data_IF_689266408848
#
_entry.id   IF_689266408848
#
_cell.length_a   1.000
_cell.length_b   1.000
_cell.length_c   1.000
_cell.angle_alpha   90.00
_cell.angle_beta   90.00
_cell.angle_gamma   90.00
#
_symmetry.space_group_name_H-M   'P 1'
#
loop_
_entity.id
_entity.type
_entity.pdbx_description
1 polymer ?
#
# COMPACT_ATOMS: atom_id res chain seq x y z
N UNK A 1 23.22 18.44 35.43
CA UNK A 1 22.66 17.39 34.85
C UNK A 1 21.72 17.41 33.80
N UNK A 2 20.60 18.48 33.43
CA UNK A 2 19.90 19.36 32.54
C UNK A 2 20.58 19.36 31.54
N UNK A 3 21.73 19.67 31.39
CA UNK A 3 22.80 19.48 30.15
C UNK A 3 22.98 18.70 29.31
N UNK A 4 23.68 17.65 30.01
CA UNK A 4 23.87 16.29 30.03
C UNK A 4 22.68 15.34 29.50
N UNK A 5 21.45 15.61 29.94
CA UNK A 5 19.91 14.85 29.45
C UNK A 5 19.98 15.46 28.04
N UNK A 6 19.68 16.85 28.09
CA UNK A 6 19.64 17.77 26.32
C UNK A 6 20.07 16.80 25.22
N UNK A 7 21.94 16.86 25.80
CA UNK A 7 22.33 16.30 24.42
C UNK A 7 22.39 14.74 24.55
N UNK A 8 22.14 13.87 25.59
CA UNK A 8 21.73 12.50 25.09
C UNK A 8 20.17 12.65 24.72
N UNK A 9 19.56 13.49 24.36
CA UNK A 9 18.66 13.57 23.88
C UNK A 9 18.86 13.82 22.30
N UNK A 10 19.37 14.91 21.88
CA UNK A 10 20.06 14.99 20.82
C UNK A 10 20.63 14.05 20.38
N UNK A 11 21.88 13.36 20.52
CA UNK A 11 22.35 12.52 20.16
C UNK A 11 21.44 11.48 20.02
N UNK A 12 20.61 10.77 20.98
CA UNK A 12 19.38 9.90 20.61
C UNK A 12 18.66 10.21 19.30
N UNK A 13 18.22 11.52 19.07
CA UNK A 13 17.75 11.76 17.94
C UNK A 13 18.12 11.91 16.55
N UNK A 14 19.79 11.98 16.52
CA UNK A 14 20.40 12.24 15.39
C UNK A 14 20.96 10.65 15.44
N UNK A 15 21.14 9.46 16.42
CA UNK A 15 21.24 8.30 15.92
C UNK A 15 20.13 7.26 14.94
N UNK A 16 19.08 8.15 15.25
CA UNK A 16 17.49 7.76 14.44
C UNK A 16 17.16 8.25 12.90
N UNK A 17 18.22 9.60 12.91
CA UNK A 17 18.14 10.03 11.33
C UNK A 17 18.68 9.18 10.47
N UNK A 18 18.98 7.82 10.80
CA UNK A 18 19.45 7.02 9.34
C UNK A 18 18.73 6.69 8.28
N UNK A 19 19.41 6.99 7.33
CA UNK A 19 18.72 6.78 5.57
C UNK A 19 18.12 5.78 5.69
N UNK A 20 16.95 5.51 5.90
CA UNK A 20 16.38 3.70 5.87
C UNK A 20 15.86 3.65 4.34
N UNK A 21 16.48 2.72 3.53
CA UNK A 21 15.82 2.55 2.61
C UNK A 21 14.38 2.40 1.79
N UNK A 22 13.92 2.89 1.29
CA UNK A 22 12.87 3.01 1.64
C UNK A 22 11.74 1.98 0.58
N UNK A 23 11.36 1.34 1.25
CA UNK A 23 10.39 0.06 0.77
C UNK A 23 9.19 0.40 0.05
N UNK A 24 8.64 -0.02 -1.06
CA UNK A 24 7.56 0.75 -1.73
C UNK A 24 6.33 1.10 -1.34
N UNK A 25 5.77 -0.24 -0.81
CA UNK A 25 4.98 -0.18 0.58
C UNK A 25 5.05 0.15 1.73
N UNK A 26 4.62 1.88 1.86
CA UNK A 26 4.63 2.81 3.03
C UNK A 26 3.71 1.91 4.41
N UNK A 27 4.24 0.67 4.66
CA UNK A 27 2.70 0.57 5.68
C UNK A 27 2.14 1.35 6.55
N UNK A 28 2.67 2.27 6.74
CA UNK A 28 1.98 3.36 8.00
C UNK A 28 0.89 4.56 7.30
N UNK A 29 0.75 4.17 5.69
CA UNK A 29 0.45 5.41 5.60
C UNK A 29 -1.17 5.68 5.47
N UNK A 30 -2.07 5.03 5.95
CA UNK A 30 -3.10 5.21 6.09
C UNK A 30 -3.88 4.64 7.82
N UNK A 31 -4.17 5.63 8.52
CA UNK A 31 -4.84 4.96 9.99
C UNK A 31 -6.16 4.86 9.62
N UNK A 32 -6.84 3.59 11.39
CA UNK A 32 -8.20 3.12 10.72
C UNK A 32 -8.64 3.54 12.13
N UNK A 33 -10.15 3.58 12.23
CA UNK A 33 -10.57 4.38 13.06
C UNK A 33 -10.73 5.53 13.56
N UNK A 34 -11.44 6.04 14.39
CA UNK A 34 -11.73 8.02 14.60
C UNK A 34 -11.28 8.11 15.20
N UNK A 35 -10.23 7.76 16.60
CA UNK A 35 -9.33 7.98 17.52
C UNK A 35 -7.81 8.09 16.68
N UNK A 36 -7.36 6.89 16.10
CA UNK A 36 -6.43 6.93 15.67
C UNK A 36 -6.13 7.97 14.56
N UNK A 37 -7.15 8.47 13.35
CA UNK A 37 -6.72 9.33 12.50
C UNK A 37 -6.48 10.78 13.04
N UNK A 38 -7.29 10.99 14.29
CA UNK A 38 -6.22 12.17 15.24
C UNK A 38 -5.27 12.01 15.91
N UNK A 39 -4.90 10.75 16.35
CA UNK A 39 -3.80 10.92 16.64
C UNK A 39 -2.46 10.19 16.01
N UNK A 40 -2.79 10.15 14.37
CA UNK A 40 -1.90 9.89 13.49
C UNK A 40 -1.35 8.65 13.60
N UNK A 41 -2.03 7.55 14.18
CA UNK A 41 -1.87 6.21 14.30
C UNK A 41 -1.18 5.62 15.70
N UNK A 42 -1.02 6.77 16.43
CA UNK A 42 -0.39 7.26 17.91
C UNK A 42 -0.89 5.83 18.70
N UNK A 43 -1.90 4.53 18.54
CA UNK A 43 -2.64 4.28 19.11
C UNK A 43 -2.25 2.49 19.94
N UNK A 44 -1.10 2.58 19.51
CA UNK A 44 -0.65 0.84 19.94
C UNK A 44 -0.52 0.70 21.14
N UNK A 45 -0.36 1.34 22.44
CA UNK A 45 -0.12 1.45 24.12
C UNK A 45 -1.28 2.62 24.86
N UNK A 46 -2.59 2.46 23.87
CA UNK A 46 -3.80 3.39 24.48
C UNK A 46 -4.73 2.52 24.32
N UNK A 47 -5.95 2.54 25.27
CA UNK A 47 -7.14 1.83 25.40
C UNK A 47 -7.83 2.88 24.26
N UNK A 48 -8.07 3.18 22.80
CA UNK A 48 -9.18 3.84 21.98
C UNK A 48 -10.30 3.70 21.75
N UNK A 49 -10.44 2.72 20.71
CA UNK A 49 -12.03 2.31 19.87
C UNK A 49 -11.44 0.51 19.79
N UNK A 50 -12.25 0.19 18.91
CA UNK A 50 -12.53 -1.38 18.17
C UNK A 50 -11.58 -1.24 17.10
N UNK A 51 -11.25 -0.34 16.67
CA UNK A 51 -9.60 -0.22 15.97
C UNK A 51 -8.65 -0.50 16.82
N UNK A 52 -8.35 -0.76 17.49
CA UNK A 52 -7.75 -1.37 18.37
C UNK A 52 -7.34 -3.16 17.94
N UNK A 53 -8.26 -3.69 17.19
CA UNK A 53 -8.76 -4.86 16.26
C UNK A 53 -7.61 -5.25 15.18
N UNK A 54 -7.08 -3.87 14.79
CA UNK A 54 -6.06 -3.69 13.82
C UNK A 54 -4.61 -3.15 14.65
N UNK A 55 -4.52 -2.59 15.71
CA UNK A 55 -3.77 -1.43 15.90
C UNK A 55 -2.90 -2.67 16.94
N UNK A 56 -3.48 -2.68 17.91
CA UNK A 56 -3.33 -3.80 19.04
C UNK A 56 -4.33 -4.98 19.80
N UNK A 57 -4.54 -5.75 19.03
CA UNK A 57 -5.86 -6.86 19.88
C UNK A 57 -6.16 -6.98 21.17
N UNK A 58 -5.02 -6.39 22.07
CA UNK A 58 -5.10 -6.91 23.61
C UNK A 58 -5.59 -5.74 24.07
N UNK A 59 -5.64 -4.00 23.88
CA UNK A 59 -6.14 -3.39 24.52
C UNK A 59 -7.90 -3.79 24.89
N UNK A 60 -8.19 -3.95 23.38
CA UNK A 60 -9.53 -4.38 23.29
C UNK A 60 -10.40 -5.48 25.09
N UNK A 61 -9.25 -6.14 25.16
CA UNK A 61 -9.68 -6.72 26.89
C UNK A 61 -10.12 -5.89 27.88
N UNK A 62 -9.99 -4.44 27.25
CA UNK A 62 -10.21 -3.06 28.60
C UNK A 62 -11.28 -2.39 27.64
N UNK A 63 -11.47 -2.47 26.40
CA UNK A 63 -12.48 -1.67 25.93
C UNK A 63 -13.91 -1.97 26.66
N UNK A 64 -14.62 -0.69 27.11
CA UNK A 64 -15.55 -0.74 28.04
C UNK A 64 -17.10 -0.77 27.19
N UNK A 65 -17.63 -1.20 26.10
CA UNK A 65 -18.39 -1.70 25.30
C UNK A 65 -18.59 -2.64 24.57
N UNK A 66 -19.24 -3.63 24.84
CA UNK A 66 -19.68 -4.54 24.34
C UNK A 66 -20.58 -4.91 23.26
N UNK A 67 -21.16 -3.95 23.35
CA UNK A 67 -21.97 -3.97 22.26
C UNK A 67 -22.00 -2.67 20.70
N UNK A 68 -20.75 -2.16 20.94
CA UNK A 68 -20.65 -1.12 20.10
C UNK A 68 -20.59 -1.57 18.65
N UNK A 69 -21.29 -1.20 17.40
CA UNK A 69 -20.33 -0.75 16.20
C UNK A 69 -19.75 0.58 15.98
N UNK A 70 -18.33 0.26 15.22
CA UNK A 70 -17.70 1.35 15.16
C UNK A 70 -17.64 1.62 13.15
N UNK A 71 -18.00 2.64 13.05
CA UNK A 71 -17.08 3.07 11.42
C UNK A 71 -16.63 4.14 11.22
N UNK A 72 -15.44 4.45 10.73
CA UNK A 72 -14.98 5.31 10.40
C UNK A 72 -15.00 5.59 8.62
N UNK A 73 -15.32 6.33 8.32
CA UNK A 73 -14.79 6.88 7.14
C UNK A 73 -14.50 8.48 7.28
N UNK A 74 -13.21 8.48 6.20
CA UNK A 74 -12.33 9.90 5.70
C UNK A 74 -12.49 9.76 4.49
N UNK A 75 -12.50 11.05 4.23
CA UNK A 75 -12.31 11.83 2.77
C UNK A 75 -11.19 12.06 2.47
N UNK A 76 -10.20 11.70 1.20
CA UNK A 76 -9.01 12.34 1.07
C UNK A 76 -9.27 12.93 -0.69
N UNK A 77 -8.46 14.28 -0.57
CA UNK A 77 -8.22 14.59 -1.55
C UNK A 77 -6.78 14.35 -1.61
N UNK A 78 -6.16 14.23 -3.47
CA UNK A 78 -4.82 14.09 -3.35
C UNK A 78 -4.65 14.50 -5.09
N UNK A 79 -3.43 15.10 -5.04
CA UNK A 79 -2.52 15.70 -6.28
C UNK A 79 -1.47 15.31 -6.44
N UNK A 80 -1.04 14.53 -7.07
CA UNK A 80 0.33 13.54 -7.62
C UNK A 80 0.85 14.23 -9.08
N UNK A 81 2.10 14.39 -8.91
CA UNK A 81 2.60 14.56 -10.38
C UNK A 81 3.91 14.01 -10.51
N UNK A 82 4.28 13.48 -11.58
CA UNK A 82 5.89 13.41 -11.69
C UNK A 82 6.13 13.78 -13.15
N UNK A 83 7.67 14.61 -13.37
CA UNK A 83 7.78 15.07 -14.02
C UNK A 83 9.44 14.81 -14.92
N UNK A 84 9.38 14.62 -16.14
CA UNK A 84 10.05 14.20 -16.66
C UNK A 84 11.13 15.73 -17.35
N UNK A 85 12.16 16.18 -16.79
CA UNK A 85 12.31 17.14 -17.01
C UNK A 85 13.27 17.69 -18.49
N UNK A 86 13.91 16.36 -18.72
CA UNK A 86 14.75 16.20 -19.82
C UNK A 86 13.67 16.37 -21.29
N UNK A 87 12.17 15.90 -21.19
CA UNK A 87 11.62 15.64 -21.84
C UNK A 87 10.51 16.72 -21.65
N UNK A 88 10.38 17.81 -21.07
CA UNK A 88 9.43 18.74 -20.74
C UNK A 88 7.77 18.21 -20.36
N UNK A 89 7.46 16.75 -19.94
CA UNK A 89 6.65 16.17 -19.54
C UNK A 89 6.15 15.84 -18.43
N UNK A 90 5.76 16.17 -17.88
CA UNK A 90 4.46 16.13 -16.51
C UNK A 90 3.12 15.40 -16.77
N UNK A 91 2.91 14.29 -15.69
CA UNK A 91 2.50 13.55 -15.32
C UNK A 91 1.61 13.87 -14.15
N UNK A 92 0.12 13.75 -14.32
CA UNK A 92 -0.31 14.78 -13.35
C UNK A 92 -1.96 13.61 -12.82
N UNK A 93 -1.93 13.82 -11.64
CA UNK A 93 -2.93 13.27 -11.19
C UNK A 93 -3.86 13.55 -10.22
N UNK A 94 -5.63 13.78 -10.28
CA UNK A 94 -6.04 14.18 -9.30
C UNK A 94 -6.81 13.52 -8.79
N UNK A 95 -7.25 12.56 -7.09
CA UNK A 95 -8.56 12.10 -6.96
C UNK A 95 -8.78 12.78 -6.08
N UNK A 96 -10.18 12.07 -5.75
CA UNK A 96 -10.91 12.24 -4.48
C UNK A 96 -12.11 11.32 -4.24
N UNK A 97 -11.72 10.45 -3.34
CA UNK A 97 -12.09 9.55 -2.79
C UNK A 97 -12.19 9.18 -1.53
N UNK A 98 -13.42 8.27 -0.61
CA UNK A 98 -13.07 7.96 0.67
C UNK A 98 -11.99 7.02 0.76
N UNK A 99 -11.45 7.28 1.96
CA UNK A 99 -10.25 6.96 2.28
C UNK A 99 -10.73 5.19 3.22
N UNK A 100 -9.47 4.85 2.90
CA UNK A 100 -9.66 3.26 4.02
C UNK A 100 -10.52 3.34 5.03
N UNK A 101 -11.73 2.56 4.79
CA UNK A 101 -12.14 2.34 6.25
C UNK A 101 -12.18 1.50 6.86
N UNK A 102 -12.53 1.90 8.24
CA UNK A 102 -12.40 -0.11 9.03
C UNK A 102 -14.29 0.37 9.74
N UNK A 103 -15.18 -0.44 9.87
CA UNK A 103 -16.01 -1.33 10.22
C UNK A 103 -15.80 -2.46 11.20
N UNK A 104 -16.29 -2.11 12.96
CA UNK A 104 -15.68 -3.37 13.63
C UNK A 104 -17.05 -3.54 14.41
N UNK A 105 -17.81 -4.89 14.67
CA UNK A 105 -18.33 -5.23 15.82
C UNK A 105 -18.39 -6.33 16.59
N UNK A 106 -18.78 -5.78 17.88
CA UNK A 106 -18.60 -6.71 18.94
C UNK A 106 -19.64 -7.85 18.61
N UNK A 107 -19.54 -9.11 19.37
CA UNK A 107 -19.71 -10.20 19.00
C UNK A 107 -20.13 -11.07 20.56
N UNK A 108 -21.10 -10.64 21.24
CA UNK A 108 -21.21 -11.03 22.82
C UNK A 108 -21.08 -12.46 23.10
N UNK A 109 -20.09 -13.03 22.19
CA UNK A 109 -19.47 -14.58 22.41
C UNK A 109 -18.26 -14.75 23.25
N UNK A 110 -18.89 -15.55 24.35
CA UNK A 110 -17.30 -15.60 25.13
C UNK A 110 -16.33 -16.70 24.82
N UNK A 111 -15.71 -16.77 24.58
CA UNK A 111 -14.85 -17.70 24.38
C UNK A 111 -13.22 -18.32 25.15
N UNK A 112 -12.82 -19.34 25.93
CA UNK A 112 -11.56 -19.14 26.30
C UNK A 112 -11.23 -18.00 27.36
N UNK A 113 -12.25 -17.29 28.39
CA UNK A 113 -11.84 -16.42 28.84
C UNK A 113 -11.77 -14.75 28.64
N UNK A 114 -12.08 -14.85 27.43
CA UNK A 114 -12.59 -13.57 26.72
C UNK A 114 -13.48 -12.78 27.18
N UNK A 115 -13.86 -11.52 27.00
CA UNK A 115 -15.01 -10.77 27.57
C UNK A 115 -16.16 -10.87 26.22
N UNK A 116 -15.74 -10.80 24.73
CA UNK A 116 -16.23 -11.13 23.48
C UNK A 116 -15.67 -10.99 22.41
N UNK A 117 -15.57 -11.50 20.98
CA UNK A 117 -15.62 -11.89 20.22
C UNK A 117 -15.66 -10.75 19.16
N UNK A 118 -14.59 -9.90 18.65
CA UNK A 118 -14.60 -8.83 17.29
C UNK A 118 -14.84 -9.28 16.38
N UNK A 119 -15.38 -8.13 15.24
CA UNK A 119 -15.35 -9.23 13.49
C UNK A 119 -14.78 -7.78 13.13
N UNK A 120 -14.12 -7.75 12.66
CA UNK A 120 -13.55 -6.39 11.59
C UNK A 120 -13.49 -6.35 9.86
N UNK A 121 -13.86 -5.55 9.74
CA UNK A 121 -13.66 -5.21 8.06
C UNK A 121 -12.63 -3.72 7.65
N UNK A 122 -11.92 -3.55 7.30
CA UNK A 122 -11.31 -2.63 6.94
C UNK A 122 -10.30 -3.00 5.40
N UNK A 123 -10.67 -1.78 4.83
CA UNK A 123 -9.96 -1.16 3.60
C UNK A 123 -8.38 -0.90 3.84
N UNK A 124 -7.67 -1.56 3.80
CA UNK A 124 -6.23 -1.63 4.10
C UNK A 124 -5.58 -0.65 3.33
N UNK A 125 -5.51 -1.44 1.80
CA UNK A 125 -4.87 0.04 0.88
C UNK A 125 -6.25 -0.09 -0.08
N UNK A 126 -6.10 1.82 -0.30
CA UNK A 126 -6.82 1.96 -1.59
C UNK A 126 -6.21 2.91 -2.54
N UNK A 127 -5.65 2.24 -3.67
CA UNK A 127 -4.89 3.27 -4.27
C UNK A 127 -5.55 3.75 -5.65
N UNK A 128 -5.35 4.23 -5.86
CA UNK A 128 -6.06 4.65 -7.24
C UNK A 128 -5.70 5.84 -7.86
N UNK A 129 -4.51 5.95 -9.11
CA UNK A 129 -3.67 6.79 -9.81
C UNK A 129 -3.96 6.61 -11.22
N UNK A 130 -4.32 7.37 -11.82
CA UNK A 130 -4.75 8.01 -13.07
C UNK A 130 -3.52 9.14 -13.50
N UNK A 131 -2.43 8.87 -13.88
CA UNK A 131 -1.47 10.19 -14.22
C UNK A 131 -1.54 9.70 -15.90
N UNK A 132 -1.71 11.35 -16.65
CA UNK A 132 -1.36 11.44 -18.02
C UNK A 132 -1.25 13.20 -17.92
N UNK A 133 -0.18 12.78 -19.02
CA UNK A 133 0.67 13.77 -19.57
C UNK A 133 0.70 14.03 -20.77
N UNK A 134 1.26 15.25 -21.60
CA UNK A 134 1.57 15.21 -23.00
C UNK A 134 2.40 16.36 -23.19
N UNK A 135 3.61 15.82 -23.84
CA UNK A 135 4.92 17.47 -24.17
C UNK A 135 4.80 17.45 -25.64
N UNK A 136 5.35 18.39 -25.99
CA UNK A 136 5.70 19.45 -27.41
C UNK A 136 6.75 19.45 -27.33
N UNK A 137 7.36 18.99 -28.53
CA UNK A 137 8.92 20.08 -28.80
C UNK A 137 8.63 20.07 -30.15
N UNK A 138 9.25 21.70 -30.75
CA UNK A 138 10.19 21.59 -32.14
C UNK A 138 11.22 21.62 -31.82
N UNK A 139 11.78 20.57 -33.06
CA UNK A 139 13.10 20.18 -32.76
C UNK A 139 13.22 20.93 -34.77
N UNK A 140 13.69 22.17 -34.53
CA UNK A 140 14.00 23.12 -35.89
C UNK A 140 12.81 23.57 -36.46
N UNK A 141 12.86 24.01 -37.44
CA UNK A 141 11.90 24.83 -38.46
C UNK A 141 10.60 24.16 -38.74
N UNK A 142 10.74 22.98 -38.97
CA UNK A 142 9.66 22.15 -39.52
C UNK A 142 9.21 20.64 -39.48
N UNK A 143 10.63 20.07 -37.97
CA UNK A 143 10.16 19.26 -37.43
C UNK A 143 9.28 19.04 -36.01
N UNK A 144 8.27 18.46 -35.74
CA UNK A 144 7.91 18.34 -34.56
C UNK A 144 7.38 17.23 -33.55
N UNK A 145 7.66 17.18 -32.38
CA UNK A 145 7.36 16.07 -31.35
C UNK A 145 6.67 15.86 -30.41
N UNK A 146 5.57 14.99 -30.47
CA UNK A 146 4.91 14.73 -29.41
C UNK A 146 5.30 13.74 -28.40
N UNK A 147 4.69 13.87 -26.98
CA UNK A 147 5.09 12.15 -26.55
C UNK A 147 3.89 12.70 -24.98
N UNK A 148 2.92 11.29 -25.51
CA UNK A 148 2.24 11.53 -24.55
C UNK A 148 2.36 10.41 -23.36
N UNK A 149 2.03 10.37 -22.66
CA UNK A 149 2.60 9.15 -21.26
C UNK A 149 0.90 9.05 -20.34
N UNK A 150 0.47 7.77 -20.04
CA UNK A 150 0.11 7.89 -19.35
C UNK A 150 0.10 6.53 -18.26
N UNK A 151 -0.33 6.57 -16.79
CA UNK A 151 0.10 5.59 -16.11
C UNK A 151 -1.05 5.55 -15.38
N UNK A 152 -1.87 4.42 -15.00
CA UNK A 152 -3.08 3.85 -14.25
C UNK A 152 -2.87 3.14 -13.22
N UNK A 153 -2.33 2.97 -12.03
CA UNK A 153 -2.30 2.24 -10.91
C UNK A 153 -3.86 1.77 -9.88
N UNK A 154 -4.29 0.97 -9.82
CA UNK A 154 -5.51 0.50 -8.76
C UNK A 154 -4.84 -0.67 -7.88
N UNK A 155 -4.75 -0.22 -7.14
CA UNK A 155 -4.68 -1.69 -5.66
C UNK A 155 -5.39 -1.32 -4.72
N UNK A 156 -6.52 -2.31 -4.62
CA UNK A 156 -7.02 -2.53 -3.18
C UNK A 156 -7.33 -3.48 -2.36
N UNK A 157 -6.78 -3.88 -1.44
CA UNK A 157 -6.29 -4.59 -0.55
C UNK A 157 -7.52 -4.34 1.08
N UNK A 158 -8.55 -5.23 0.72
CA UNK A 158 -9.58 -5.35 2.12
C UNK A 158 -9.15 -6.62 2.58
N UNK A 159 -9.33 -6.10 4.46
CA UNK A 159 -8.98 -7.84 5.29
C UNK A 159 -10.49 -7.54 6.33
N UNK A 160 -10.40 -8.72 6.00
CA UNK A 160 -11.77 -9.21 7.16
C UNK A 160 -11.24 -10.13 8.43
N UNK A 161 -10.98 -9.66 9.47
CA UNK A 161 -10.67 -9.66 10.85
C UNK A 161 -11.44 -10.46 12.00
N UNK A 162 -10.70 -11.43 12.52
CA UNK A 162 -11.61 -12.23 13.86
C UNK A 162 -10.39 -11.99 14.92
N UNK A 163 -10.93 -11.38 16.30
CA UNK A 163 -10.36 -10.98 16.86
C UNK A 163 -10.59 -11.28 18.55
N UNK A 164 -9.22 -12.14 19.16
CA UNK A 164 -9.91 -12.59 20.69
C UNK A 164 -9.26 -12.14 21.51
N UNK A 165 -9.13 -11.38 22.71
CA UNK A 165 -8.80 -10.84 23.72
C UNK A 165 -8.90 -11.02 25.22
N UNK A 166 -8.38 -11.21 25.93
CA UNK A 166 -8.56 -12.01 27.16
C UNK A 166 -7.38 -11.01 28.48
N UNK A 167 -8.38 -10.59 29.23
CA UNK A 167 -7.66 -9.60 30.05
C UNK A 167 -7.12 -11.10 31.45
N UNK A 168 -5.19 -10.72 32.08
CA UNK A 168 -5.10 -11.25 32.76
C UNK A 168 -4.39 -10.48 33.90
N UNK A 169 -5.13 -10.64 34.97
CA UNK A 169 -5.11 -9.59 36.18
C UNK A 169 -5.96 -8.37 35.84
N UNK A 170 -5.50 -7.49 37.17
CA UNK A 170 -5.83 -6.13 36.41
C UNK A 170 -5.86 -5.23 35.76
N UNK A 171 -4.39 -5.11 35.34
CA UNK A 171 -3.75 -4.32 34.45
C UNK A 171 -3.28 -4.89 33.04
N UNK A 172 -3.26 -6.69 33.10
CA UNK A 172 -2.91 -7.02 31.79
C UNK A 172 -3.48 -7.43 31.02
N UNK A 173 -3.29 -7.39 29.67
CA UNK A 173 -4.17 -8.48 28.65
C UNK A 173 -3.34 -8.31 27.39
N UNK A 174 -3.54 -10.02 26.73
CA UNK A 174 -3.31 -10.61 25.47
C UNK A 174 -4.37 -10.60 24.44
N UNK A 175 -4.25 -10.48 23.21
CA UNK A 175 -5.11 -10.52 21.81
C UNK A 175 -4.27 -11.01 20.97
N UNK A 176 -4.98 -11.69 20.07
CA UNK A 176 -4.82 -12.34 18.84
C UNK A 176 -5.94 -11.74 17.66
N UNK A 177 -5.75 -11.48 16.88
CA UNK A 177 -6.45 -11.07 15.04
C UNK A 177 -6.00 -11.90 14.62
N UNK A 178 -6.95 -12.80 13.92
CA UNK A 178 -6.61 -13.49 12.56
C UNK A 178 -7.47 -12.68 11.33
N UNK A 179 -6.24 -12.63 10.31
CA UNK A 179 -7.05 -11.96 9.07
C UNK A 179 -6.93 -12.40 7.74
N UNK A 180 -8.16 -12.33 7.17
CA UNK A 180 -7.89 -12.53 5.64
C UNK A 180 -8.22 -11.80 5.01
N UNK A 181 -7.03 -11.46 3.73
CA UNK A 181 -7.03 -10.52 2.98
C UNK A 181 -7.09 -10.88 1.49
N UNK A 182 -7.86 -9.92 0.98
CA UNK A 182 -8.01 -9.92 -0.31
C UNK A 182 -7.38 -8.62 -1.47
N UNK A 183 -7.01 -9.13 -1.96
CA UNK A 183 -5.94 -7.95 -2.71
C UNK A 183 -6.40 -7.92 -4.27
N UNK A 184 -6.77 -6.86 -5.02
CA UNK A 184 -6.89 -6.80 -6.37
C UNK A 184 -5.83 -5.82 -7.06
N UNK A 185 -5.11 -5.87 -7.94
CA UNK A 185 -4.37 -4.62 -8.55
C UNK A 185 -4.69 -4.66 -9.90
N UNK A 186 -4.39 -3.38 -10.81
CA UNK A 186 -4.58 -3.77 -11.61
C UNK A 186 -3.36 -2.07 -12.16
N UNK A 187 -2.26 -2.27 -12.84
CA UNK A 187 -1.43 -1.31 -13.68
C UNK A 187 -1.48 -1.43 -14.98
N UNK A 188 -1.19 -0.26 -15.67
CA UNK A 188 -1.26 -0.12 -17.05
C UNK A 188 -0.33 1.19 -17.18
N UNK A 189 0.45 1.03 -17.93
CA UNK A 189 1.15 2.25 -18.66
C UNK A 189 1.14 2.25 -20.40
N UNK A 190 0.37 3.53 -20.75
CA UNK A 190 1.19 3.35 -22.15
C UNK A 190 2.12 4.73 -22.14
N UNK A 191 2.78 4.77 -23.51
CA UNK A 191 4.06 5.62 -23.74
C UNK A 191 3.67 5.76 -25.22
N UNK A 192 3.37 7.19 -26.14
CA UNK A 192 3.10 7.28 -27.29
C UNK A 192 3.88 8.26 -27.51
N UNK A 193 5.11 8.25 -28.61
CA UNK A 193 5.70 9.21 -29.18
C UNK A 193 5.76 9.07 -30.83
N UNK A 194 5.03 10.94 -30.98
CA UNK A 194 4.89 10.80 -32.84
C UNK A 194 6.34 12.04 -32.96
N UNK A 195 6.64 11.59 -34.40
CA UNK A 195 7.66 12.93 -34.88
C UNK A 195 6.71 13.14 -36.67
N UNK A 196 7.12 14.31 -36.94
CA UNK A 196 6.53 14.83 -37.98
C UNK A 196 7.17 16.41 -38.40
N UNK A 197 7.89 15.51 -40.06
CA UNK A 197 8.60 16.79 -40.53
C UNK A 197 8.41 16.01 -41.64
N UNK A 198 9.81 17.34 -42.36
CA UNK A 198 9.37 17.43 -44.15
C UNK A 198 9.55 15.82 -45.17
N UNK A 199 10.58 14.73 -44.15
CA UNK A 199 10.43 13.36 -45.02
C UNK A 199 10.69 12.26 -44.03
N UNK A 200 9.73 12.93 -42.82
CA UNK A 200 9.42 11.44 -41.88
C UNK A 200 8.22 12.24 -40.96
N UNK A 201 7.28 10.89 -41.70
CA UNK A 201 6.22 11.16 -40.33
C UNK A 201 6.24 9.59 -39.67
N UNK A 202 5.64 9.59 -38.39
CA UNK A 202 5.76 8.02 -37.15
C UNK A 202 5.57 8.56 -35.81
N UNK A 203 4.84 7.68 -35.90
CA UNK A 203 4.86 7.54 -34.09
C UNK A 203 4.81 5.73 -33.66
N UNK A 204 5.21 5.75 -32.30
CA UNK A 204 5.42 4.48 -31.39
C UNK A 204 4.78 4.18 -30.57
N UNK A 205 3.85 3.29 -30.48
CA UNK A 205 3.08 3.61 -28.81
C UNK A 205 3.17 2.24 -28.33
N UNK A 206 4.02 2.14 -27.07
CA UNK A 206 4.24 1.07 -25.87
C UNK A 206 3.19 1.20 -24.85
N UNK A 207 2.76 -0.31 -24.39
CA UNK A 207 2.14 -0.83 -23.03
C UNK A 207 2.18 -1.59 -23.06
N UNK A 208 2.07 -1.42 -21.65
CA UNK A 208 2.31 -2.20 -20.36
C UNK A 208 1.18 -2.49 -19.87
N UNK A 209 0.55 -3.53 -19.42
CA UNK A 209 -0.26 -3.85 -18.41
C UNK A 209 -0.50 -5.10 -17.27
N UNK A 210 -1.18 -5.14 -16.47
CA UNK A 210 -0.60 -6.16 -15.19
C UNK A 210 -1.77 -5.81 -14.77
N UNK A 211 -2.11 -7.43 -14.20
CA UNK A 211 -3.30 -7.79 -13.29
C UNK A 211 -3.07 -8.80 -12.70
N UNK A 212 -3.84 -8.82 -11.22
CA UNK A 212 -3.86 -9.53 -10.40
C UNK A 212 -4.57 -9.95 -9.07
N UNK A 213 -5.12 -10.58 -8.87
CA UNK A 213 -5.51 -11.08 -7.66
C UNK A 213 -5.18 -11.95 -6.70
N UNK A 214 -5.00 -11.73 -4.92
CA UNK A 214 -4.34 -12.56 -4.31
C UNK A 214 -5.00 -12.69 -2.66
N UNK A 215 -5.49 -13.80 -2.46
CA UNK A 215 -6.06 -14.41 -1.02
C UNK A 215 -4.90 -14.45 -0.44
N UNK A 216 -4.60 -14.01 0.80
CA UNK A 216 -3.70 -14.07 2.28
C UNK A 216 -3.99 -14.28 3.38
N UNK A 217 -3.67 -15.32 4.83
CA UNK A 217 -3.77 -14.68 5.38
C UNK A 217 -2.84 -14.35 6.72
N UNK A 218 -3.08 -13.20 7.41
CA UNK A 218 -1.89 -13.04 8.26
C UNK A 218 -2.78 -13.20 10.24
N UNK A 219 -1.64 -13.02 10.97
CA UNK A 219 -2.17 -13.09 12.12
C UNK A 219 -1.36 -11.81 13.14
N UNK A 220 -1.67 -11.09 13.71
CA UNK A 220 -1.57 -10.39 14.72
C UNK A 220 -1.78 -10.52 15.89
N UNK A 221 -0.94 -10.41 17.13
CA UNK A 221 -0.54 -10.90 18.30
C UNK A 221 -0.43 -9.30 18.91
N UNK A 222 -0.79 -9.24 20.22
CA UNK A 222 -1.24 -8.19 21.30
C UNK A 222 -1.00 -8.30 22.70
N UNK A 223 -0.02 -7.82 23.04
CA UNK A 223 0.03 -7.40 24.72
C UNK A 223 -0.18 -5.89 25.36
N UNK A 224 -0.85 -5.70 26.04
CA UNK A 224 -1.38 -4.45 26.80
C UNK A 224 -1.16 -4.17 28.29
N UNK A 225 -0.82 -3.42 28.96
CA UNK A 225 -0.48 -3.04 29.99
C UNK A 225 -1.59 -1.56 30.85
N UNK A 226 -2.16 -1.31 31.32
CA UNK A 226 -3.05 -0.56 31.95
C UNK A 226 -2.39 -0.33 33.38
N UNK A 227 -1.29 0.25 33.72
CA UNK A 227 -1.48 0.68 35.36
C UNK A 227 -0.86 2.19 34.92
N UNK A 228 -2.19 3.18 35.39
CA UNK A 228 -1.89 4.61 35.18
C UNK A 228 -0.95 5.29 36.15
N UNK A 229 -0.39 6.04 35.72
CA UNK A 229 -0.55 7.34 34.79
C UNK A 229 0.09 6.63 33.35
N UNK A 230 0.80 5.12 32.99
CA UNK A 230 1.23 4.93 32.09
C UNK A 230 0.51 3.45 31.24
N UNK A 231 0.40 3.68 29.91
CA UNK A 231 -0.01 2.28 29.84
C UNK A 231 0.69 1.69 28.43
N UNK A 232 1.52 0.95 28.53
CA UNK A 232 2.14 -0.06 27.34
C UNK A 232 1.29 -0.84 26.12
N UNK A 233 1.78 -0.82 24.95
CA UNK A 233 1.73 -2.10 24.09
C UNK A 233 2.58 -2.58 23.54
N UNK A 234 2.21 -3.66 23.39
CA UNK A 234 3.50 -4.51 22.09
C UNK A 234 2.69 -5.18 21.02
N UNK A 235 2.49 -5.15 19.34
CA UNK A 235 1.76 -5.65 18.87
C UNK A 235 2.89 -6.43 17.71
N UNK A 236 2.60 -7.78 16.96
CA UNK A 236 3.28 -8.40 16.52
C UNK A 236 2.77 -8.87 15.08
N UNK A 237 2.52 -8.16 13.55
CA UNK A 237 2.58 -9.14 12.84
C UNK A 237 3.04 -10.14 11.93
N UNK A 238 2.36 -10.89 11.68
CA UNK A 238 3.22 -12.20 10.94
C UNK A 238 3.54 -11.57 9.38
N UNK A 239 4.59 -12.49 8.90
CA UNK A 239 4.15 -11.99 7.35
C UNK A 239 3.26 -12.86 6.87
N UNK A 240 2.76 -12.52 5.46
CA UNK A 240 1.32 -12.58 5.59
C UNK A 240 1.48 -14.20 4.05
N UNK A 241 0.56 -14.95 4.68
CA UNK A 241 0.94 -16.28 4.11
C UNK A 241 -0.36 -16.77 2.89
N UNK A 242 -0.17 -16.87 1.48
CA UNK A 242 -0.96 -17.32 0.68
C UNK A 242 -2.01 -18.45 0.73
N UNK A 243 -3.02 -18.30 0.63
CA UNK A 243 -4.07 -19.08 0.63
C UNK A 243 -4.28 -20.21 -0.51
N UNK A 244 -4.53 -19.46 -1.44
CA UNK A 244 -5.87 -20.68 -2.89
C UNK A 244 -4.99 -19.43 -4.08
N UNK A 245 -5.64 -20.14 -5.22
CA UNK A 245 -5.08 -19.85 -6.39
C UNK A 245 -5.75 -18.52 -6.59
N UNK A 246 -4.87 -18.13 -7.53
CA UNK A 246 -4.35 -16.55 -7.73
C UNK A 246 -4.47 -16.55 -9.25
N UNK A 247 -5.32 -15.08 -9.89
CA UNK A 247 -5.40 -15.29 -10.99
C UNK A 247 -4.32 -13.74 -11.11
N UNK A 248 -3.82 -14.03 -12.53
CA UNK A 248 -2.75 -12.93 -13.22
C UNK A 248 -2.62 -12.88 -14.33
N UNK A 249 -2.67 -11.90 -15.16
CA UNK A 249 -2.64 -11.62 -16.52
C UNK A 249 -1.20 -10.74 -16.63
N UNK A 250 -0.43 -10.60 -17.44
CA UNK A 250 0.71 -9.63 -18.27
C UNK A 250 0.27 -9.43 -19.47
N UNK A 251 0.15 -8.18 -19.84
CA UNK A 251 0.40 -7.81 -21.78
C UNK A 251 1.39 -6.82 -21.96
N UNK A 252 1.67 -7.08 -23.01
CA UNK A 252 2.63 -5.84 -23.53
C UNK A 252 2.42 -5.64 -25.20
N UNK A 253 2.76 -4.60 -25.23
CA UNK A 253 2.55 -4.49 -27.02
C UNK A 253 3.31 -3.03 -27.51
N UNK A 254 4.02 -3.44 -28.69
CA UNK A 254 4.39 -1.86 -29.30
C UNK A 254 4.12 -2.10 -30.49
N UNK A 255 3.61 -0.86 -30.87
CA UNK A 255 3.68 -0.48 -32.52
C UNK A 255 4.05 0.64 -32.91
N UNK A 256 4.95 0.72 -33.80
CA UNK A 256 5.70 1.74 -34.63
C UNK A 256 5.41 1.85 -36.15
N UNK A 257 5.33 2.90 -36.44
CA UNK A 257 4.82 3.56 -37.74
C UNK A 257 5.60 4.28 -38.19
N UNK A 258 6.06 4.02 -39.74
CA UNK A 258 7.20 5.40 -39.72
C UNK A 258 6.37 5.42 -41.40
N UNK A 259 6.67 6.59 -42.33
CA UNK A 259 6.06 6.83 -43.42
C UNK A 259 5.04 6.08 -43.95
N UNK A 260 3.93 5.90 -43.57
CA UNK A 260 2.80 5.09 -43.34
C UNK A 260 3.37 3.80 -43.30
N UNK A 261 4.63 3.05 -42.99
CA UNK A 261 4.72 1.78 -43.08
C UNK A 261 5.04 0.93 -41.84
N UNK A 262 4.19 0.14 -40.82
CA UNK A 262 4.80 -0.82 -40.17
C UNK A 262 6.06 -0.94 -40.13
N UNK A 263 6.86 -0.57 -38.87
CA UNK A 263 8.40 -1.07 -38.59
C UNK A 263 8.39 -2.08 -37.49
N UNK A 264 7.59 -1.86 -36.62
CA UNK A 264 7.90 -2.72 -35.39
C UNK A 264 5.89 -2.84 -34.77
N UNK A 265 5.59 -4.21 -35.13
CA UNK A 265 4.40 -5.03 -34.58
C UNK A 265 4.74 -6.02 -33.49
N UNK A 266 4.26 -5.70 -32.40
CA UNK A 266 4.72 -6.70 -31.32
C UNK A 266 3.60 -7.10 -30.19
N UNK A 267 3.82 -7.64 -29.62
CA UNK A 267 2.46 -8.14 -28.73
C UNK A 267 2.66 -9.38 -28.22
N UNK A 268 2.73 -9.26 -26.54
CA UNK A 268 2.84 -10.49 -25.88
C UNK A 268 1.66 -10.67 -24.50
N UNK A 269 0.81 -11.77 -24.25
CA UNK A 269 0.19 -11.32 -23.47
C UNK A 269 0.15 -13.15 -22.43
N UNK A 270 0.37 -13.05 -21.20
CA UNK A 270 0.58 -14.74 -20.84
C UNK A 270 -0.82 -14.33 -19.36
N UNK A 271 -1.81 -15.48 -19.35
CA UNK A 271 -2.69 -15.13 -18.61
C UNK A 271 -2.91 -16.76 -17.54
N UNK A 272 -3.68 -16.63 -16.57
CA UNK A 272 -3.23 -17.56 -15.38
C UNK A 272 -1.89 -17.70 -14.55
N UNK A 273 -1.38 -16.39 -14.97
CA UNK A 273 0.09 -16.56 -14.04
C UNK A 273 -0.14 -16.71 -12.56
N UNK A 274 0.75 -17.32 -11.56
CA UNK A 274 0.59 -17.43 -10.09
C UNK A 274 0.87 -15.66 -9.89
N UNK A 275 0.41 -15.45 -8.83
CA UNK A 275 0.46 -14.14 -8.02
C UNK A 275 0.82 -13.86 -6.92
N UNK A 276 1.53 -13.34 -6.16
CA UNK A 276 2.01 -13.05 -4.79
C UNK A 276 1.41 -11.53 -4.58
N UNK A 277 1.37 -11.48 -3.44
CA UNK A 277 1.69 -10.49 -2.50
C UNK A 277 1.62 -10.04 -1.08
N UNK A 278 3.05 -9.95 -1.23
CA UNK A 278 3.78 -10.12 0.42
C UNK A 278 3.63 -8.81 1.22
N UNK A 279 3.71 -9.49 2.72
CA UNK A 279 3.54 -8.35 3.63
C UNK A 279 4.61 -8.93 4.84
N UNK A 280 5.01 -7.66 5.04
CA UNK A 280 6.44 -7.93 6.28
C UNK A 280 6.22 -8.72 7.31
N UNK A 281 6.64 -8.99 8.13
CA UNK A 281 6.57 -8.89 9.77
C UNK A 281 6.51 -7.73 10.28
N UNK A 282 5.70 -7.62 11.37
CA UNK A 282 6.13 -6.15 11.83
C UNK A 282 6.00 -6.14 13.28
N UNK A 283 6.73 -5.02 14.12
CA UNK A 283 6.84 -5.48 15.55
C UNK A 283 6.52 -4.10 15.74
N UNK A 284 5.41 -3.60 16.54
CA UNK A 284 4.82 -2.21 17.26
C UNK A 284 5.11 -2.39 18.56
N UNK A 285 5.34 -1.45 18.94
CA UNK A 285 5.67 -0.36 20.43
C UNK A 285 4.88 0.52 20.54
N UNK A 286 3.83 0.72 21.39
CA UNK A 286 3.24 1.98 22.12
C UNK A 286 3.30 2.17 23.58
N UNK A 287 3.36 3.69 23.67
CA UNK A 287 3.77 4.10 25.56
C UNK A 287 1.80 5.01 25.20
N UNK A 288 1.21 5.06 26.26
CA UNK A 288 0.43 6.42 26.64
C UNK A 288 0.76 7.11 27.97
N UNK A 289 0.79 8.07 28.23
CA UNK A 289 1.21 8.96 29.48
C UNK A 289 -0.17 9.90 29.72
N UNK A 290 -0.63 9.63 30.65
CA UNK A 290 -1.78 10.07 30.84
C UNK A 290 -1.46 11.11 31.74
N UNK A 291 -1.94 12.10 31.45
CA UNK A 291 -2.01 13.33 32.66
C UNK A 291 -3.64 14.41 32.97
N UNK A 292 -3.53 15.19 33.92
CA UNK A 292 -5.25 15.59 34.57
C UNK A 292 -5.80 16.38 33.03
N UNK A 293 -4.87 16.80 32.15
CA UNK A 293 -5.83 17.91 30.95
C UNK A 293 -4.52 17.63 29.54
N UNK A 294 -3.84 16.48 29.73
CA UNK A 294 -3.20 16.22 28.86
C UNK A 294 -2.66 14.84 28.68
N UNK A 295 -2.90 14.02 27.08
CA UNK A 295 -2.38 12.76 27.44
C UNK A 295 -1.18 12.70 25.72
N UNK A 296 -0.11 11.87 26.21
CA UNK A 296 0.63 12.00 25.57
C UNK A 296 0.63 10.23 24.83
N UNK A 297 0.77 10.60 23.32
CA UNK A 297 1.17 9.49 22.65
C UNK A 297 2.05 8.95 21.78
N UNK A 298 2.79 7.48 22.27
CA UNK A 298 4.00 7.71 21.22
C UNK A 298 3.90 5.98 20.75
N UNK A 299 3.82 5.65 19.48
CA UNK A 299 4.37 4.43 18.49
C UNK A 299 5.17 4.68 17.82
N UNK A 300 5.77 3.49 18.08
CA UNK A 300 7.15 3.07 17.13
C UNK A 300 6.85 1.88 16.12
N UNK A 301 6.76 1.50 15.24
CA UNK A 301 6.25 0.52 14.36
C UNK A 301 7.81 -0.38 13.71
N UNK A 302 8.71 -1.52 13.76
CA UNK A 302 9.21 -1.75 12.50
C UNK A 302 8.62 -2.57 11.75
N UNK A 303 9.44 -2.95 10.50
CA UNK A 303 8.80 -3.62 9.76
C UNK A 303 10.07 -4.45 9.19
N UNK A 304 10.19 -5.67 8.82
CA UNK A 304 10.95 -6.10 8.13
C UNK A 304 11.28 -5.86 6.91
N UNK A 305 12.75 -6.50 6.25
CA UNK A 305 13.12 -6.54 5.09
C UNK A 305 12.41 -7.42 4.31
N UNK A 306 11.81 -6.85 2.73
CA UNK A 306 11.57 -7.87 2.00
C UNK A 306 12.35 -7.93 0.90
N UNK A 307 12.43 -9.00 0.04
CA UNK A 307 13.36 -9.01 -0.78
C UNK A 307 12.68 -8.83 -2.28
N UNK A 308 12.63 -8.37 -2.94
CA UNK A 308 12.50 -7.54 -4.49
C UNK A 308 11.87 -8.90 -4.86
N UNK A 309 10.39 -8.73 -5.29
CA UNK A 309 9.89 -9.76 -6.06
C UNK A 309 8.54 -9.21 -7.07
N UNK A 310 8.61 -10.65 -8.41
CA UNK A 310 7.52 -9.56 -9.17
C UNK A 310 6.83 -10.53 -8.81
N UNK A 311 5.45 -9.52 -8.71
CA UNK A 311 3.79 -9.85 -8.44
C UNK A 311 2.90 -10.95 -9.33
N UNK A 312 3.57 -10.85 -10.40
CA UNK A 312 3.16 -12.17 -11.43
C UNK A 312 4.70 -12.95 -11.86
N UNK A 313 4.79 -14.11 -11.68
CA UNK A 313 5.63 -14.53 -12.28
C UNK A 313 5.41 -15.29 -13.53
N UNK A 314 6.45 -14.64 -14.42
CA UNK A 314 6.27 -14.97 -16.04
C UNK A 314 6.31 -16.47 -16.26
N UNK A 315 5.93 -17.00 -17.38
CA UNK A 315 6.36 -17.95 -17.93
C UNK A 315 7.62 -17.65 -18.97
N UNK A 316 8.29 -18.19 -18.99
CA UNK A 316 9.72 -18.50 -19.90
C UNK A 316 9.12 -18.28 -21.53
N UNK A 317 8.44 -17.00 -21.71
CA UNK A 317 8.07 -16.79 -23.24
C UNK A 317 8.35 -16.87 -24.44
N UNK A 318 8.32 -17.70 -25.24
CA UNK A 318 8.23 -18.04 -26.67
C UNK A 318 7.91 -16.37 -27.36
N UNK A 319 8.46 -15.91 -27.93
CA UNK A 319 7.76 -14.35 -28.47
C UNK A 319 6.59 -15.11 -29.25
N UNK A 320 5.24 -14.18 -28.95
CA UNK A 320 3.63 -14.98 -29.66
C UNK A 320 3.76 -14.17 -31.16
N UNK A 321 4.53 -12.41 -31.65
CA UNK A 321 4.51 -12.12 -32.60
C UNK A 321 5.43 -10.96 -32.85
N UNK A 322 6.36 -11.49 -33.78
CA UNK A 322 7.43 -10.74 -34.07
C UNK A 322 7.24 -10.39 -35.48
N UNK A 323 6.63 -9.72 -36.34
CA UNK A 323 6.93 -8.97 -37.31
C UNK A 323 8.03 -7.96 -37.83
N UNK A 324 9.20 -8.55 -37.92
CA UNK A 324 10.40 -7.42 -38.68
C UNK A 324 10.44 -7.27 -40.06
N UNK A 325 9.78 -6.37 -40.72
CA UNK A 325 9.97 -5.96 -41.90
C UNK A 325 11.21 -6.92 -42.44
N UNK A 326 10.59 -7.05 -43.78
CA UNK A 326 11.56 -8.23 -44.96
C UNK A 326 12.94 -7.23 -45.09
N UNK A 327 13.81 -7.57 -44.48
CA UNK A 327 14.72 -6.56 -45.33
C UNK A 327 14.60 -6.33 -46.87
N UNK A 328 14.81 -4.47 -47.30
CA UNK A 328 15.23 -4.89 -48.61
C UNK A 328 15.23 -5.73 -49.56
N UNK A 329 14.58 -6.55 -50.59
CA UNK A 329 15.35 -7.62 -51.04
C UNK A 329 16.26 -6.69 -52.20
N UNK A 330 17.53 -6.84 -52.30
CA UNK A 330 18.50 -6.49 -52.83
C UNK A 330 17.69 -5.96 -54.76
N UNK A 331 17.55 -4.96 -54.88
CA UNK A 331 17.80 -4.97 -56.71
C UNK A 331 18.03 -3.34 -56.85
#
# INVERSE_FOLDING_TARGET
MTMLIRIITILALAVIAHPLVAQDSHYWTNQYGTESWLLGGAVVGSRTDLASTYYNPASLAFYPDTTALQTAISFNWSRTAIEAKDLDLELRSGSSAPLPTLVSVNLPIKLFGSRSLQLSFLKRTNVRMNLNGIAYSPAGADTNYVVTGSIIRELFDSWFGITWSRPFGKEHAIGITGYFSAVASTYSSALTTGISGPNTSGASSHTDYQTYDNIRFLAKAGYFYDGRPISLGLSLTTPSLKLFNTFGEVRTSQTSIINDSVVTLYGNRQTGLEAQYKTPLSIAFGATWYAPKTTLFLTVEWFDGLDSYTPCNLNPSPVLFRQQPSSMAQQ
#
